data_IF_722703420140
#
_entry.id   IF_722703420140
#
_cell.length_a   1.000
_cell.length_b   1.000
_cell.length_c   1.000
_cell.angle_alpha   90.00
_cell.angle_beta   90.00
_cell.angle_gamma   90.00
#
_symmetry.space_group_name_H-M   'P 1'
#
loop_
_entity.id
_entity.type
_entity.pdbx_description
1 polymer ?
#
# COMPACT_ATOMS: atom_id res chain seq x y z
N UNK A 1 -18.45 25.39 24.15
CA UNK A 1 -17.85 26.13 23.50
C UNK A 1 -16.23 26.44 23.42
N UNK A 2 -16.22 24.58 23.49
CA UNK A 2 -14.39 24.48 23.67
C UNK A 2 -14.48 23.13 21.87
N UNK A 3 -15.64 23.27 21.10
CA UNK A 3 -15.41 22.36 19.86
C UNK A 3 -14.87 22.69 18.23
N UNK A 4 -13.90 24.04 18.50
CA UNK A 4 -13.73 24.46 17.24
C UNK A 4 -12.17 24.38 16.82
N UNK A 5 -11.66 24.02 18.04
CA UNK A 5 -10.07 24.27 17.69
C UNK A 5 -9.15 23.39 16.91
N UNK A 6 -9.62 22.10 16.31
CA UNK A 6 -9.07 21.39 15.08
C UNK A 6 -10.08 21.28 13.90
N UNK A 7 -9.93 22.12 13.29
CA UNK A 7 -10.03 22.30 11.93
C UNK A 7 -8.97 21.06 11.66
N UNK A 8 -9.48 19.78 10.93
CA UNK A 8 -8.49 19.31 9.97
C UNK A 8 -7.99 19.80 9.19
N UNK A 9 -7.04 20.06 8.97
CA UNK A 9 -6.39 20.47 7.76
C UNK A 9 -6.25 19.51 7.03
N UNK A 10 -6.90 19.85 5.10
CA UNK A 10 -6.59 18.29 4.38
C UNK A 10 -5.40 18.13 4.44
N UNK A 11 -4.70 17.20 4.24
CA UNK A 11 -3.56 16.40 3.50
C UNK A 11 -3.25 16.30 2.04
N UNK A 12 -1.95 17.29 1.62
CA UNK A 12 -2.14 17.59 0.80
C UNK A 12 -1.42 16.23 0.32
N UNK A 13 -0.05 15.28 0.82
CA UNK A 13 -0.03 13.93 0.35
C UNK A 13 0.54 13.41 1.38
N UNK A 14 0.26 11.92 1.45
CA UNK A 14 1.02 10.86 2.21
C UNK A 14 2.07 10.22 1.89
N UNK A 15 3.63 10.09 2.29
CA UNK A 15 4.29 9.92 1.64
C UNK A 15 4.78 8.46 2.44
N UNK A 16 4.32 7.49 2.17
CA UNK A 16 4.98 6.01 2.50
C UNK A 16 5.66 5.66 2.28
N UNK A 17 7.20 4.94 3.33
CA UNK A 17 7.98 4.39 3.22
C UNK A 17 8.15 3.28 4.14
N UNK A 18 9.00 1.90 3.72
CA UNK A 18 8.62 0.97 4.18
C UNK A 18 10.09 -0.03 3.59
N UNK A 19 10.18 -1.14 5.15
CA UNK A 19 11.34 -1.77 5.07
C UNK A 19 10.44 -3.17 5.44
N UNK A 20 10.78 -4.40 4.76
CA UNK A 20 10.43 -5.38 5.38
C UNK A 20 11.32 -6.70 5.16
N UNK A 21 11.17 -7.55 6.04
CA UNK A 21 11.68 -9.29 5.54
C UNK A 21 10.75 -9.96 5.39
N UNK A 22 10.46 -10.65 4.36
CA UNK A 22 9.36 -11.68 4.37
C UNK A 22 10.17 -12.02 3.00
N UNK A 23 9.12 -13.24 2.54
CA UNK A 23 9.23 -14.57 1.87
C UNK A 23 8.39 -13.90 0.41
N UNK A 24 8.45 -14.12 -0.82
CA UNK A 24 7.44 -13.87 -1.58
C UNK A 24 6.53 -15.80 -2.15
N UNK A 25 5.66 -15.34 -2.14
CA UNK A 25 4.78 -16.98 -2.34
C UNK A 25 4.39 -17.14 -3.86
N UNK A 26 4.85 -18.86 -4.22
CA UNK A 26 4.45 -18.90 -5.12
C UNK A 26 2.63 -18.33 -5.74
N UNK A 27 1.20 -17.86 -5.09
CA UNK A 27 0.61 -17.46 -4.55
C UNK A 27 0.90 -16.01 -5.08
N UNK A 28 1.79 -15.34 -4.60
CA UNK A 28 2.02 -13.90 -5.11
C UNK A 28 2.54 -13.66 -6.58
N UNK A 29 3.70 -14.59 -6.79
CA UNK A 29 4.14 -14.62 -8.04
C UNK A 29 2.71 -14.96 -9.22
N UNK A 30 1.88 -16.04 -9.05
CA UNK A 30 0.74 -16.41 -9.95
C UNK A 30 0.08 -15.31 -9.92
N UNK A 31 -0.29 -14.61 -8.97
CA UNK A 31 -1.07 -13.28 -9.31
C UNK A 31 -0.65 -11.98 -9.63
N UNK A 32 0.30 -11.80 -9.80
CA UNK A 32 1.35 -10.89 -10.85
C UNK A 32 1.55 -11.63 -11.92
N UNK A 33 1.37 -12.59 -12.37
CA UNK A 33 1.44 -12.87 -13.89
C UNK A 33 0.01 -12.92 -14.29
N UNK A 34 -0.64 -13.34 -13.66
CA UNK A 34 -2.21 -12.84 -14.16
C UNK A 34 -2.74 -11.31 -14.21
N UNK A 35 -1.91 -10.62 -13.15
CA UNK A 35 -2.55 -9.48 -13.58
C UNK A 35 -1.60 -8.67 -14.92
N UNK A 36 -0.79 -9.07 -14.87
CA UNK A 36 0.01 -8.68 -16.05
C UNK A 36 -0.24 -8.81 -17.70
N UNK A 37 -1.40 -10.32 -17.67
CA UNK A 37 -2.15 -9.94 -19.06
C UNK A 37 -3.50 -9.61 -19.25
N UNK A 38 -3.92 -9.04 -17.89
CA UNK A 38 -5.21 -8.15 -17.92
C UNK A 38 -4.67 -6.75 -18.12
N UNK A 39 -3.89 -5.98 -17.42
CA UNK A 39 -3.47 -4.73 -17.39
C UNK A 39 -2.14 -4.32 -17.35
N UNK A 40 -1.34 -3.91 -17.47
CA UNK A 40 0.54 -3.45 -17.75
C UNK A 40 0.38 -3.00 -15.83
N UNK A 41 1.22 -3.77 -15.59
CA UNK A 41 1.57 -3.76 -14.07
C UNK A 41 1.70 -2.09 -13.35
N UNK A 42 2.69 -1.10 -14.00
CA UNK A 42 2.95 -0.73 -14.02
C UNK A 42 1.98 0.92 -14.49
N UNK A 43 0.75 0.64 -14.89
CA UNK A 43 -0.08 1.64 -15.84
C UNK A 43 -1.79 1.52 -14.94
N UNK A 44 -1.67 0.98 -14.20
CA UNK A 44 -3.03 0.82 -13.41
C UNK A 44 -3.26 2.71 -13.04
N UNK A 45 -4.43 3.10 -13.48
CA UNK A 45 -5.23 4.03 -12.62
C UNK A 45 -5.32 4.41 -11.02
N UNK A 46 -4.93 5.01 -11.08
CA UNK A 46 -4.87 5.48 -9.38
C UNK A 46 -6.19 5.37 -8.27
N UNK A 47 -6.76 5.35 -9.84
CA UNK A 47 -8.32 5.44 -8.96
C UNK A 47 -9.47 3.99 -9.59
N UNK A 48 -8.62 3.15 -10.19
CA UNK A 48 -9.46 2.02 -10.63
C UNK A 48 -10.66 1.21 -9.67
N UNK A 49 -10.19 1.89 -8.31
CA UNK A 49 -10.68 1.13 -7.41
C UNK A 49 -11.78 1.74 -6.20
N UNK A 50 -11.53 3.36 -6.80
CA UNK A 50 -12.20 4.48 -6.35
C UNK A 50 -13.82 5.01 -6.96
N UNK A 51 -14.83 4.34 -6.08
CA UNK A 51 -15.90 5.29 -6.34
C UNK A 51 -15.77 6.74 -7.33
N UNK A 52 -14.99 7.45 -6.91
CA UNK A 52 -14.95 8.62 -7.68
C UNK A 52 -13.54 9.07 -7.78
N UNK A 53 -13.35 9.78 -9.05
CA UNK A 53 -11.86 10.09 -9.03
C UNK A 53 -11.52 11.93 -8.52
N UNK A 54 -10.33 11.62 -8.02
CA UNK A 54 -9.47 12.49 -7.32
C UNK A 54 -8.36 13.22 -8.45
N UNK A 55 -7.34 14.14 -8.09
CA UNK A 55 -6.34 14.85 -9.12
C UNK A 55 -5.23 13.71 -9.40
N UNK A 56 -5.05 12.67 -8.25
CA UNK A 56 -3.55 12.54 -8.59
C UNK A 56 -3.32 11.47 -10.12
N UNK A 57 -2.72 11.99 -10.75
CA UNK A 57 -1.97 11.09 -11.95
C UNK A 57 -0.91 9.83 -11.74
N UNK A 58 -1.27 9.33 -12.63
CA UNK A 58 -0.24 7.93 -12.47
C UNK A 58 1.18 8.23 -12.31
N UNK A 59 1.59 8.37 -11.50
CA UNK A 59 2.93 8.85 -10.94
C UNK A 59 3.70 7.91 -11.79
N UNK A 60 4.40 8.97 -12.92
CA UNK A 60 5.92 7.88 -13.00
C UNK A 60 6.95 7.61 -12.29
N UNK A 61 7.62 6.16 -12.10
CA UNK A 61 8.22 6.13 -11.29
C UNK A 61 9.67 6.82 -10.82
N UNK A 62 9.63 7.08 -10.04
CA UNK A 62 10.54 8.23 -9.31
C UNK A 62 11.55 8.11 -8.20
N UNK A 63 12.85 7.94 -8.17
CA UNK A 63 13.70 8.04 -6.43
C UNK A 63 12.65 8.97 -5.90
N UNK A 64 12.52 8.75 -4.80
CA UNK A 64 11.97 9.84 -3.70
C UNK A 64 13.18 9.88 -2.18
N UNK A 65 13.72 10.75 -1.75
CA UNK A 65 13.88 10.76 -0.61
C UNK A 65 12.89 10.31 0.61
N UNK A 66 13.04 9.75 1.45
CA UNK A 66 11.90 9.34 2.17
C UNK A 66 12.52 9.88 3.86
N UNK A 67 12.39 11.33 3.95
CA UNK A 67 12.87 11.56 5.50
C UNK A 67 12.44 10.75 6.49
N UNK A 68 11.20 10.32 6.55
CA UNK A 68 11.00 9.39 7.92
C UNK A 68 11.70 8.47 8.13
N UNK A 69 13.02 8.01 7.23
CA UNK A 69 13.93 6.62 7.28
C UNK A 69 15.66 7.84 6.99
N UNK A 70 15.28 9.19 6.82
CA UNK A 70 17.13 9.43 6.46
C UNK A 70 17.44 8.79 4.94
N UNK A 71 16.88 8.12 4.56
CA UNK A 71 17.14 6.90 3.21
C UNK A 71 16.23 7.35 1.95
N UNK A 72 16.43 7.08 0.60
CA UNK A 72 16.08 6.74 -0.79
C UNK A 72 14.67 5.71 -0.41
N UNK A 73 13.52 5.93 -1.24
CA UNK A 73 12.48 5.00 -1.71
C UNK A 73 12.65 4.26 -3.12
N UNK A 74 13.18 3.41 -3.59
CA UNK A 74 13.08 2.49 -4.65
C UNK A 74 11.26 2.00 -4.82
N UNK A 75 11.16 2.35 -6.22
CA UNK A 75 9.87 1.74 -6.91
C UNK A 75 9.60 0.63 -6.95
N UNK A 76 8.87 -0.03 -6.52
CA UNK A 76 8.20 -1.68 -6.56
C UNK A 76 6.94 -1.97 -6.66
N UNK A 77 6.78 -2.95 -7.28
CA UNK A 77 5.45 -3.71 -8.46
C UNK A 77 3.97 -3.46 -7.60
N UNK A 78 4.06 -3.33 -6.07
CA UNK A 78 2.92 -3.18 -4.95
C UNK A 78 3.13 -1.78 -5.27
N UNK A 79 3.68 -0.79 -5.77
CA UNK A 79 2.80 0.81 -5.33
C UNK A 79 1.95 0.83 -5.96
N UNK A 80 1.85 0.48 -7.30
CA UNK A 80 0.30 1.04 -7.87
C UNK A 80 -1.18 0.33 -7.34
N UNK A 81 -1.02 -0.97 -6.68
CA UNK A 81 -1.54 -1.23 -6.40
C UNK A 81 -2.18 -1.08 -4.91
N UNK A 82 -0.85 -0.47 -3.94
CA UNK A 82 -1.30 0.19 -2.68
C UNK A 82 -1.74 1.40 -3.08
N UNK A 83 -1.34 2.57 -4.37
CA UNK A 83 -2.09 3.34 -4.28
C UNK A 83 -3.81 3.55 -4.73
N UNK A 84 -3.94 2.33 -5.76
CA UNK A 84 -5.42 2.41 -5.77
C UNK A 84 -6.31 1.94 -4.72
N UNK A 85 -5.65 0.89 -3.55
CA UNK A 85 -6.56 0.90 -2.33
C UNK A 85 -6.23 2.18 -1.21
N UNK A 86 -5.56 2.54 -1.15
CA UNK A 86 -5.57 3.92 -0.55
C UNK A 86 -6.70 5.13 -1.27
N UNK A 87 -6.67 5.01 -2.38
CA UNK A 87 -7.30 6.01 -3.17
C UNK A 87 -9.13 5.57 -2.92
N UNK A 88 -9.47 4.17 -3.02
CA UNK A 88 -9.93 4.03 -2.50
C UNK A 88 -10.90 4.52 -1.50
N UNK A 89 -9.64 4.28 -0.17
CA UNK A 89 -9.93 4.72 1.53
C UNK A 89 -10.67 6.15 1.10
N UNK A 90 -10.07 6.92 0.39
CA UNK A 90 -9.92 8.46 0.23
C UNK A 90 -11.23 8.75 0.00
N UNK A 91 -11.64 7.76 -1.69
CA UNK A 91 -13.32 7.98 -2.38
C UNK A 91 -14.70 8.00 -1.44
N UNK A 92 -14.27 6.84 -0.92
CA UNK A 92 -15.25 6.58 0.05
C UNK A 92 -15.29 7.42 1.35
N UNK A 93 -14.65 7.69 1.76
CA UNK A 93 -14.77 9.24 3.04
C UNK A 93 -15.15 9.96 2.15
N UNK A 94 -14.33 10.44 1.29
CA UNK A 94 -14.97 11.69 0.65
C UNK A 94 -16.36 11.49 0.02
N UNK A 95 -17.06 10.66 -0.80
CA UNK A 95 -18.27 10.18 -1.24
C UNK A 95 -19.60 10.27 0.08
N UNK A 96 -18.62 9.63 1.06
CA UNK A 96 -19.13 9.17 2.39
C UNK A 96 -19.58 11.19 3.37
N UNK A 97 -18.86 11.89 2.61
CA UNK A 97 -19.02 13.69 3.15
C UNK A 97 -18.23 13.10 4.65
N UNK A 98 -17.22 11.91 4.80
CA UNK A 98 -16.95 11.63 6.13
C UNK A 98 -16.21 12.65 7.20
N UNK A 99 -16.05 13.43 8.16
CA UNK A 99 -14.85 13.80 8.80
C UNK A 99 -13.51 13.43 8.99
N UNK A 100 -13.34 12.03 8.80
CA UNK A 100 -12.39 11.27 8.62
C UNK A 100 -11.66 11.34 7.12
N UNK A 101 -12.63 12.30 6.20
CA UNK A 101 -11.70 12.81 4.83
C UNK A 101 -10.49 13.46 5.09
N UNK A 102 -9.13 12.92 3.96
CA UNK A 102 -8.32 13.58 3.82
C UNK A 102 -8.21 14.83 3.14
N UNK A 103 -9.31 15.02 2.43
CA UNK A 103 -8.89 16.60 1.55
C UNK A 103 -9.30 16.03 0.51
N UNK A 104 -9.92 17.08 -0.67
CA UNK A 104 -10.32 16.58 -1.59
C UNK A 104 -8.74 16.36 -2.91
N UNK A 105 -7.96 16.95 -2.50
CA UNK A 105 -6.90 17.14 -3.22
C UNK A 105 -5.75 16.17 -2.80
N UNK A 106 -5.92 15.25 -2.37
CA UNK A 106 -5.50 14.47 -1.36
C UNK A 106 -4.40 13.49 -2.38
N UNK A 107 -2.96 12.97 -2.10
CA UNK A 107 -2.38 12.24 -3.26
C UNK A 107 -1.14 11.29 -2.07
N UNK A 108 -1.47 10.20 -2.97
CA UNK A 108 -0.74 8.88 -2.33
C UNK A 108 0.47 8.50 -2.72
N UNK A 109 2.16 8.43 -1.97
CA UNK A 109 3.37 8.31 -2.80
C UNK A 109 3.67 7.48 -2.14
N UNK A 110 4.29 6.37 -2.47
CA UNK A 110 5.40 5.25 -1.86
C UNK A 110 6.43 4.93 -1.88
N UNK A 111 7.54 4.22 -0.96
CA UNK A 111 8.60 3.71 -1.86
C UNK A 111 9.25 2.67 -0.94
N UNK A 112 10.18 1.83 -1.40
CA UNK A 112 10.92 0.76 -0.55
C UNK A 112 12.12 1.57 -0.04
N UNK A 113 11.92 1.24 1.44
CA UNK A 113 13.47 1.80 1.82
C UNK A 113 14.54 1.26 1.14
N UNK A 114 15.67 1.86 0.11
CA UNK A 114 16.82 1.87 -0.20
C UNK A 114 18.16 2.61 0.72
N UNK A 115 19.24 1.61 1.06
CA UNK A 115 20.28 2.11 1.80
C UNK A 115 20.72 3.56 1.36
N UNK A 116 21.02 3.81 -0.24
CA UNK A 116 21.27 4.86 -0.73
C UNK A 116 20.73 5.15 -2.14
N UNK A 117 20.94 6.43 -3.28
CA UNK A 117 20.46 6.65 -4.07
C UNK A 117 20.74 5.63 -5.16
N UNK A 118 21.88 4.86 -5.49
CA UNK A 118 22.31 4.10 -6.01
C UNK A 118 21.40 2.75 -5.83
N UNK A 119 21.45 2.28 -4.98
CA UNK A 119 20.55 1.18 -4.80
C UNK A 119 18.99 1.06 -4.96
N UNK A 120 18.44 2.41 -4.45
CA UNK A 120 17.22 3.07 -5.11
C UNK A 120 16.92 2.46 -6.40
N UNK A 121 17.67 3.47 -7.29
CA UNK A 121 18.16 3.17 -8.79
C UNK A 121 17.86 1.65 -9.50
N UNK A 122 18.98 1.10 -8.75
CA UNK A 122 19.43 -0.49 -9.30
C UNK A 122 18.05 -1.44 -8.97
N UNK A 123 17.10 -1.28 -8.17
CA UNK A 123 16.39 -1.65 -7.49
C UNK A 123 14.88 -1.39 -8.06
N UNK A 124 14.80 0.06 -8.37
CA UNK A 124 13.57 0.50 -9.48
C UNK A 124 13.71 0.01 -10.77
N UNK A 125 15.17 -0.20 -11.25
CA UNK A 125 15.56 -0.51 -12.81
C UNK A 125 14.83 -2.03 -12.67
N UNK A 126 15.45 -2.36 -11.53
CA UNK A 126 14.86 -3.97 -11.70
C UNK A 126 13.54 -4.48 -11.72
N UNK A 127 13.11 -3.86 -11.24
CA UNK A 127 11.34 -3.80 -10.77
C UNK A 127 10.48 -3.52 -12.38
N UNK A 128 11.21 -2.57 -13.03
CA UNK A 128 10.93 -2.65 -14.05
C UNK A 128 10.75 -3.21 -15.13
N UNK A 129 12.09 -3.72 -14.67
CA UNK A 129 12.56 -4.55 -16.34
C UNK A 129 11.52 -5.72 -16.18
N UNK A 130 11.20 -6.26 -14.52
CA UNK A 130 10.73 -7.55 -14.43
C UNK A 130 8.93 -7.35 -14.87
N UNK A 131 8.45 -5.82 -14.68
CA UNK A 131 7.28 -5.79 -15.20
C UNK A 131 7.09 -5.53 -16.57
N UNK A 132 8.02 -5.07 -17.48
CA UNK A 132 8.21 -4.65 -19.05
C UNK A 132 8.69 -6.51 -19.34
N UNK A 133 9.33 -7.68 -18.84
CA UNK A 133 8.93 -8.83 -18.72
C UNK A 133 7.93 -9.39 -19.16
N UNK A 134 6.98 -9.24 -17.64
CA UNK A 134 5.71 -10.09 -17.74
C UNK A 134 5.05 -9.60 -18.43
N UNK A 135 4.68 -8.22 -18.92
CA UNK A 135 3.81 -7.50 -20.16
C UNK A 135 4.19 -8.02 -21.48
N UNK A 136 5.44 -8.44 -21.76
CA UNK A 136 5.95 -8.19 -23.26
C UNK A 136 6.42 -9.62 -23.89
N UNK A 137 6.82 -10.49 -22.33
CA UNK A 137 7.38 -11.63 -23.35
C UNK A 137 6.40 -12.81 -22.91
N UNK A 138 5.63 -13.48 -23.60
CA UNK A 138 4.80 -14.55 -23.18
C UNK A 138 4.82 -15.10 -22.29
N UNK A 139 6.42 -15.81 -22.47
CA UNK A 139 6.81 -17.00 -21.44
C UNK A 139 7.52 -16.74 -20.33
N UNK A 140 7.49 -15.52 -20.40
CA UNK A 140 8.20 -14.85 -18.94
C UNK A 140 7.51 -15.23 -17.44
N UNK A 141 5.78 -14.95 -17.26
CA UNK A 141 5.19 -16.10 -16.97
C UNK A 141 5.31 -16.96 -15.95
N UNK A 142 5.39 -17.96 -17.39
CA UNK A 142 5.98 -19.25 -17.25
C UNK A 142 6.85 -19.62 -16.34
N UNK A 143 8.01 -19.32 -16.57
CA UNK A 143 9.11 -19.19 -16.46
C UNK A 143 9.22 -19.21 -14.89
N UNK A 144 8.52 -18.14 -14.29
CA UNK A 144 8.73 -17.11 -13.24
C UNK A 144 8.01 -18.10 -12.14
N UNK A 145 6.42 -18.99 -12.63
CA UNK A 145 5.85 -19.61 -11.81
C UNK A 145 6.33 -20.74 -11.72
N UNK A 146 7.59 -21.64 -12.30
CA UNK A 146 8.29 -22.69 -12.61
C UNK A 146 9.09 -22.05 -11.58
N UNK A 147 10.05 -21.23 -11.24
CA UNK A 147 10.92 -20.84 -10.53
C UNK A 147 10.44 -20.52 -8.99
N UNK A 148 9.22 -20.38 -8.66
CA UNK A 148 8.23 -20.08 -7.88
C UNK A 148 7.27 -20.89 -7.76
N UNK A 149 6.87 -22.33 -7.60
CA UNK A 149 5.85 -23.12 -7.99
C UNK A 149 4.78 -22.45 -6.62
N UNK A 150 3.66 -23.05 -6.98
CA UNK A 150 1.99 -22.40 -6.23
C UNK A 150 2.70 -23.91 -4.85
N UNK A 151 2.53 -23.42 -3.96
CA UNK A 151 2.97 -23.84 -2.47
C UNK A 151 4.06 -23.34 -1.76
N UNK A 152 5.04 -22.56 -2.61
CA UNK A 152 6.00 -22.31 -1.68
C UNK A 152 5.81 -21.16 -1.23
N UNK A 153 6.48 -21.14 -0.18
CA UNK A 153 6.53 -20.03 1.26
C UNK A 153 7.68 -20.47 2.07
N UNK A 154 8.21 -19.35 2.79
CA UNK A 154 8.67 -19.67 4.01
C UNK A 154 8.10 -20.19 4.79
N UNK A 155 9.47 -20.71 5.54
CA UNK A 155 9.18 -22.07 6.34
C UNK A 155 8.79 -21.31 7.47
N UNK A 156 8.43 -21.90 8.96
CA UNK A 156 7.95 -21.23 10.09
C UNK A 156 8.96 -20.52 10.52
N UNK A 157 10.42 -20.68 10.68
CA UNK A 157 11.27 -20.63 11.68
C UNK A 157 11.76 -19.04 10.47
N UNK A 158 11.52 -19.12 9.23
CA UNK A 158 11.98 -17.62 8.52
C UNK A 158 10.93 -17.09 8.89
N UNK A 159 9.87 -17.11 8.79
CA UNK A 159 8.49 -16.38 9.04
C UNK A 159 8.75 -15.71 10.58
N UNK A 160 9.03 -16.38 11.36
CA UNK A 160 9.59 -16.19 12.86
C UNK A 160 10.67 -14.98 12.82
N UNK A 161 11.41 -14.78 11.83
CA UNK A 161 12.42 -13.88 11.10
C UNK A 161 12.32 -13.12 10.94
N UNK A 162 10.75 -12.81 10.35
CA UNK A 162 10.75 -11.73 9.58
C UNK A 162 10.70 -10.27 10.28
N UNK A 163 10.37 -9.51 9.33
CA UNK A 163 9.65 -8.01 9.84
C UNK A 163 8.88 -7.09 8.95
N UNK A 164 8.24 -6.06 9.65
CA UNK A 164 8.02 -5.56 8.72
C UNK A 164 7.89 -3.57 9.65
N UNK A 165 8.70 -2.76 9.17
CA UNK A 165 8.69 -1.32 9.26
C UNK A 165 8.00 -0.59 8.33
N UNK A 166 6.68 0.20 8.68
CA UNK A 166 6.30 1.10 7.96
C UNK A 166 6.15 2.35 8.55
N UNK A 167 6.54 3.48 7.91
CA UNK A 167 6.65 4.82 8.40
C UNK A 167 5.60 5.84 6.91
N UNK A 168 4.70 6.49 7.40
CA UNK A 168 3.91 7.31 6.35
C UNK A 168 3.73 8.87 6.79
N UNK A 169 4.31 9.65 6.43
CA UNK A 169 4.62 10.92 6.53
C UNK A 169 3.47 12.16 5.62
N UNK A 170 2.59 12.35 6.62
CA UNK A 170 1.22 13.05 5.89
C UNK A 170 1.87 14.92 5.91
N UNK A 171 1.59 15.31 4.60
CA UNK A 171 2.02 16.97 4.72
C UNK A 171 0.21 17.47 4.70
N UNK A 172 0.32 18.39 5.48
CA UNK A 172 -1.01 19.46 5.44
C UNK A 172 -0.89 20.13 4.01
N UNK A 173 -1.99 20.84 3.89
CA UNK A 173 -1.94 21.62 2.72
C UNK A 173 -1.85 22.93 3.05
N UNK A 174 -1.04 23.37 4.39
CA UNK A 174 -0.60 24.72 4.23
C UNK A 174 0.88 24.92 4.55
N UNK A 175 1.55 23.44 3.62
CA UNK A 175 3.03 23.39 4.06
C UNK A 175 3.79 23.06 5.33
N UNK A 176 3.39 23.21 6.20
CA UNK A 176 3.99 23.48 7.57
C UNK A 176 3.82 22.20 8.40
N UNK A 177 2.31 21.34 8.21
CA UNK A 177 1.70 21.10 9.36
C UNK A 177 1.82 19.25 8.53
N UNK A 178 2.53 18.54 9.61
CA UNK A 178 2.85 17.78 9.00
C UNK A 178 2.52 16.29 9.88
N UNK A 179 2.45 14.95 10.02
CA UNK A 179 1.57 13.77 11.22
C UNK A 179 2.64 12.77 10.64
N UNK A 180 2.93 12.05 11.28
CA UNK A 180 4.14 10.13 11.04
C UNK A 180 2.92 9.47 11.74
N UNK A 181 2.62 8.31 10.78
CA UNK A 181 2.15 7.15 11.37
C UNK A 181 2.89 6.36 11.28
N UNK A 182 3.66 5.25 12.26
CA UNK A 182 4.25 4.36 12.22
C UNK A 182 3.94 3.02 12.63
N UNK A 183 3.68 1.79 11.90
CA UNK A 183 3.62 0.45 12.12
C UNK A 183 4.89 -0.12 11.81
N UNK A 184 5.08 -1.35 13.16
CA UNK A 184 6.42 -1.84 13.33
C UNK A 184 5.66 -3.28 13.77
N UNK A 185 6.57 -4.35 13.02
CA UNK A 185 6.16 -5.85 13.51
C UNK A 185 7.33 -6.41 13.17
N UNK A 186 7.49 -7.83 14.30
CA UNK A 186 8.35 -8.64 14.02
C UNK A 186 7.83 -10.11 13.58
N UNK A 187 8.22 -10.84 12.59
CA UNK A 187 7.57 -11.70 12.05
C UNK A 187 6.79 -11.65 10.17
N UNK A 188 6.77 -12.39 9.49
CA UNK A 188 6.62 -12.40 8.12
C UNK A 188 5.54 -11.54 7.84
N UNK A 189 5.47 -10.45 7.12
CA UNK A 189 4.22 -9.25 6.61
C UNK A 189 3.74 -9.82 5.84
N UNK A 190 4.10 -11.54 5.33
CA UNK A 190 3.33 -12.01 4.15
C UNK A 190 2.36 -13.27 4.37
N UNK A 191 2.74 -13.56 5.77
CA UNK A 191 1.62 -15.01 6.01
C UNK A 191 1.84 -14.70 7.49
N UNK A 192 2.98 -14.83 8.50
CA UNK A 192 2.21 -14.42 9.76
C UNK A 192 1.35 -13.39 10.39
N UNK A 193 2.30 -12.50 9.84
CA UNK A 193 1.16 -11.15 10.27
C UNK A 193 0.02 -10.84 9.58
N UNK A 194 0.04 -11.20 8.39
CA UNK A 194 -1.20 -11.10 7.48
C UNK A 194 -1.97 -11.58 7.94
N UNK A 195 -2.23 -13.20 8.27
CA UNK A 195 -2.98 -14.18 9.23
C UNK A 195 -3.49 -13.76 10.54
N UNK A 196 -3.04 -12.97 11.02
CA UNK A 196 -3.01 -12.14 12.08
C UNK A 196 -3.88 -10.87 11.91
N UNK A 197 -3.93 -10.09 11.09
CA UNK A 197 -3.94 -8.89 10.59
C UNK A 197 -5.84 -8.63 10.35
N UNK A 198 -5.69 -10.42 9.53
CA UNK A 198 -7.06 -10.79 9.11
C UNK A 198 -8.32 -11.77 9.82
N UNK A 199 -7.53 -12.24 10.94
CA UNK A 199 -8.32 -13.05 11.84
C UNK A 199 -8.56 -11.57 12.93
N UNK A 200 -7.80 -10.71 13.56
CA UNK A 200 -8.11 -9.59 14.11
C UNK A 200 -9.66 -8.61 13.72
N UNK A 201 -9.20 -8.57 12.03
CA UNK A 201 -9.92 -7.76 11.19
C UNK A 201 -11.58 -8.46 11.15
N UNK A 202 -11.75 -10.15 11.00
CA UNK A 202 -12.86 -10.33 11.11
C UNK A 202 -13.59 -10.61 12.45
N UNK A 203 -12.68 -10.85 13.70
CA UNK A 203 -13.20 -10.87 14.88
C UNK A 203 -13.80 -9.20 15.24
N UNK A 204 -12.91 -8.19 14.81
CA UNK A 204 -13.48 -6.48 15.32
C UNK A 204 -14.91 -6.64 14.59
N UNK A 205 -14.79 -6.88 13.42
CA UNK A 205 -16.23 -6.75 12.45
C UNK A 205 -17.74 -7.85 12.76
N UNK A 206 -17.45 -8.65 13.55
CA UNK A 206 -17.69 -9.80 14.38
C UNK A 206 -18.51 -9.59 15.54
N UNK A 207 -17.79 -9.34 16.70
CA UNK A 207 -17.94 -8.79 17.68
C UNK A 207 -17.81 -7.23 18.10
N UNK A 208 -17.52 -6.50 17.39
CA UNK A 208 -17.18 -5.07 17.77
C UNK A 208 -18.13 -4.10 17.05
N UNK A 209 -19.45 -4.72 16.28
CA UNK A 209 -20.23 -3.63 15.25
C UNK A 209 -20.22 -2.60 15.59
N UNK A 210 -20.47 -2.06 16.80
CA UNK A 210 -20.57 -0.84 17.25
C UNK A 210 -19.80 0.09 17.33
N UNK A 211 -18.52 -0.34 17.53
CA UNK A 211 -17.00 0.06 17.39
C UNK A 211 -16.43 0.63 15.95
N UNK A 212 -17.10 0.15 15.11
CA UNK A 212 -16.81 0.44 13.42
C UNK A 212 -17.54 1.63 13.04
N UNK A 213 -16.73 2.44 12.09
CA UNK A 213 -17.07 3.48 11.36
C UNK A 213 -18.97 3.59 10.72
N UNK A 214 -19.14 4.59 10.97
CA UNK A 214 -20.72 4.36 10.06
C UNK A 214 -20.60 4.09 9.10
N UNK A 215 -20.07 3.57 8.33
CA UNK A 215 -19.29 3.12 6.65
C UNK A 215 -19.51 1.48 7.26
N UNK A 216 -18.79 1.09 7.86
CA UNK A 216 -18.55 0.09 8.69
C UNK A 216 -20.08 -0.76 9.17
N UNK A 217 -20.60 0.03 9.93
CA UNK A 217 -21.99 -0.66 10.18
C UNK A 217 -23.04 -0.51 8.93
N UNK A 218 -22.75 0.10 8.43
CA UNK A 218 -23.61 -0.15 6.99
C UNK A 218 -23.29 -0.95 6.15
N UNK A 219 -21.99 -1.57 5.90
CA UNK A 219 -21.35 -2.81 5.21
C UNK A 219 -20.86 -2.67 3.81
N UNK A 220 -20.56 -3.26 3.47
CA UNK A 220 -19.98 -3.42 1.72
C UNK A 220 -18.71 -3.81 1.70
N UNK A 221 -17.98 -2.98 0.49
CA UNK A 221 -16.64 -3.73 0.22
C UNK A 221 -15.96 -2.37 0.50
N UNK A 222 -15.16 -2.90 1.69
CA UNK A 222 -14.67 -1.35 2.38
C UNK A 222 -13.46 -2.03 2.42
N UNK A 223 -12.34 -0.78 2.93
CA UNK A 223 -11.01 -1.04 3.39
C UNK A 223 -10.98 -0.82 4.62
N UNK A 224 -9.87 -1.31 5.04
CA UNK A 224 -9.93 -1.12 7.12
C UNK A 224 -9.97 0.06 7.26
N UNK A 225 -9.27 0.54 6.69
CA UNK A 225 -9.05 2.48 7.02
C UNK A 225 -10.77 3.31 6.80
N UNK A 226 -11.62 2.57 6.12
CA UNK A 226 -12.85 2.84 5.99
C UNK A 226 -14.30 2.23 6.67
N UNK A 227 -13.58 0.97 7.11
CA UNK A 227 -14.31 0.20 8.19
C UNK A 227 -14.44 0.63 9.67
N UNK A 228 -13.37 0.91 9.90
CA UNK A 228 -12.95 1.05 11.60
C UNK A 228 -11.74 1.46 12.27
#
# INVERSE_FOLDING_TARGET
AASDVYKRQDVDYALCGYEFKGSLSGGTVASLVEQAKVSPITSSDAYDLAPIRGRQKAEAVRLRKLPQFNKYGAFTLLAPHNTGVTNRSWGLLQEAQDPASYGADFRYLEGQVAPGMISAYIISSLMLFIAWLLNNVSYAGDLLRKAVPQGTGASMEEQLKGFANVRTLAYGKDGKSKAMATLSVKGDPGYLRTAMFISETALTLSLEKARLSKLGQQGGVLTPATAG
#
